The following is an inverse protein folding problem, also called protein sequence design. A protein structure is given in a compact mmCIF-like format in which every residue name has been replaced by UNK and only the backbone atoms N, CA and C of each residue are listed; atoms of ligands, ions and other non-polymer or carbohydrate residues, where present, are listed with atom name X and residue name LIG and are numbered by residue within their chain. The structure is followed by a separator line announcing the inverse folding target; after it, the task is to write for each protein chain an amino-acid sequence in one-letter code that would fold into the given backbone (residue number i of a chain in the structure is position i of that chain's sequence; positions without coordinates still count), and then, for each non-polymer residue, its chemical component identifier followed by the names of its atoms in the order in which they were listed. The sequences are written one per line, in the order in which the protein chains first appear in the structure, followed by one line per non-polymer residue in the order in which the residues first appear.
data_IF_616046040953
#
_entry.id   IF_616046040953
#
_cell.length_a   1.000
_cell.length_b   1.000
_cell.length_c   1.000
_cell.angle_alpha   90.00
_cell.angle_beta   90.00
_cell.angle_gamma   90.00
#
_symmetry.space_group_name_H-M   'P 1'
#
loop_
_entity.id
_entity.type
_entity.pdbx_description
1 polymer ?
#
# COMPACT_ATOMS: atom_id res chain seq x y z
N UNK A 1 11.92 14.96 -21.15
CA UNK A 1 10.63 15.64 -20.27
C UNK A 1 11.59 15.48 -18.62
N UNK A 2 11.27 16.79 -18.05
CA UNK A 2 11.56 17.05 -16.51
C UNK A 2 11.21 15.78 -15.68
N UNK A 3 11.75 14.37 -14.73
CA UNK A 3 11.39 13.61 -14.34
C UNK A 3 10.40 14.09 -13.09
N UNK A 4 9.33 13.58 -12.33
CA UNK A 4 8.71 13.41 -12.02
C UNK A 4 9.12 13.23 -10.26
N UNK A 5 9.29 14.35 -9.55
CA UNK A 5 10.18 14.25 -8.12
C UNK A 5 9.48 13.84 -7.46
N UNK A 6 9.63 12.81 -6.23
CA UNK A 6 8.76 11.68 -5.45
C UNK A 6 9.45 11.52 -3.92
N UNK A 7 8.85 11.70 -3.20
CA UNK A 7 8.60 11.02 -1.83
C UNK A 7 8.47 10.16 -1.16
N UNK A 8 8.81 9.50 -0.62
CA UNK A 8 8.62 7.81 0.04
C UNK A 8 8.74 8.20 1.54
N UNK A 9 7.28 8.16 2.25
CA UNK A 9 7.35 7.64 3.43
C UNK A 9 6.67 6.63 3.95
N UNK A 10 7.71 6.24 4.98
CA UNK A 10 7.58 4.62 5.95
C UNK A 10 8.68 3.82 4.71
N UNK A 11 9.52 4.55 3.97
CA UNK A 11 11.01 4.34 3.27
C UNK A 11 11.72 2.69 3.97
N UNK A 12 11.32 2.54 5.58
CA UNK A 12 12.79 2.21 5.90
C UNK A 12 11.36 0.18 5.90
N UNK A 13 9.97 0.00 5.41
CA UNK A 13 9.72 -0.94 5.30
C UNK A 13 9.53 -1.78 4.38
N UNK A 14 9.04 -2.88 3.80
CA UNK A 14 9.38 -3.93 2.84
C UNK A 14 9.00 -3.26 1.55
N UNK A 15 7.18 -2.75 1.22
CA UNK A 15 6.62 -1.99 0.76
C UNK A 15 7.37 -0.66 0.16
N UNK A 16 8.30 0.09 1.15
CA UNK A 16 9.06 1.77 0.66
C UNK A 16 10.38 0.83 0.20
N UNK A 17 11.32 -0.45 0.35
CA UNK A 17 12.03 -1.20 -0.18
C UNK A 17 11.90 -1.56 -1.50
N UNK A 18 10.84 -2.14 -1.94
CA UNK A 18 10.31 -2.37 -2.83
C UNK A 18 10.00 -1.05 -4.39
N UNK A 19 9.61 -0.27 -3.41
CA UNK A 19 9.25 0.95 -4.37
C UNK A 19 10.26 1.84 -4.61
N UNK A 20 11.47 1.74 -4.04
CA UNK A 20 12.66 2.08 -4.18
C UNK A 20 13.22 1.63 -5.05
N UNK A 21 13.08 -0.02 -5.16
CA UNK A 21 14.01 -0.86 -6.46
C UNK A 21 13.50 -0.35 -7.87
N UNK A 22 12.06 -0.22 -7.61
CA UNK A 22 11.19 0.76 -9.01
C UNK A 22 11.83 1.65 -9.33
N UNK A 23 12.23 2.32 -8.33
CA UNK A 23 11.87 4.08 -8.66
C UNK A 23 13.35 3.84 -9.18
N UNK A 24 14.16 3.65 -8.68
CA UNK A 24 15.98 4.21 -8.84
C UNK A 24 16.11 4.18 -10.32
N UNK A 25 15.84 2.87 -10.74
CA UNK A 25 16.03 2.66 -12.16
C UNK A 25 14.53 3.13 -13.05
N UNK A 26 13.39 4.07 -12.89
CA UNK A 26 12.50 4.14 -13.89
C UNK A 26 13.14 5.56 -14.68
N UNK A 27 13.00 5.83 -15.67
CA UNK A 27 13.25 6.66 -16.71
C UNK A 27 12.72 7.98 -16.23
N UNK A 28 11.26 7.82 -15.95
CA UNK A 28 10.76 9.49 -15.60
C UNK A 28 10.78 9.61 -14.20
N UNK A 29 11.14 8.90 -13.38
CA UNK A 29 11.06 9.72 -11.71
C UNK A 29 12.31 9.78 -11.20
N UNK A 30 12.02 10.36 -10.15
CA UNK A 30 13.62 11.36 -9.30
C UNK A 30 13.09 10.52 -8.09
N UNK A 31 14.27 10.37 -7.10
CA UNK A 31 13.47 9.87 -5.47
C UNK A 31 14.13 11.22 -4.82
N UNK A 32 13.42 11.82 -4.12
CA UNK A 32 14.21 13.15 -3.80
C UNK A 32 15.04 12.83 -2.36
N UNK A 33 13.91 12.16 -1.84
CA UNK A 33 13.84 11.97 -0.56
C UNK A 33 12.82 10.73 0.11
N UNK A 34 13.94 9.80 1.23
CA UNK A 34 12.86 8.24 1.84
C UNK A 34 13.15 9.01 3.11
N UNK A 35 11.63 9.03 3.88
CA UNK A 35 11.50 9.03 5.27
C UNK A 35 11.33 8.25 6.11
N UNK A 36 11.75 7.86 7.01
CA UNK A 36 12.30 6.71 8.33
C UNK A 36 12.55 7.73 9.48
N UNK A 37 11.70 8.11 10.23
CA UNK A 37 12.61 8.65 11.73
C UNK A 37 13.62 7.49 12.85
N UNK A 38 13.16 6.42 12.60
CA UNK A 38 14.07 5.29 12.88
C UNK A 38 14.82 5.01 12.20
N UNK A 39 15.33 5.17 11.33
CA UNK A 39 16.56 5.13 10.35
C UNK A 39 17.60 6.48 9.88
N UNK A 40 17.20 7.59 10.19
CA UNK A 40 17.45 9.20 9.81
C UNK A 40 18.91 9.28 9.68
N UNK A 41 19.52 9.35 9.06
CA UNK A 41 20.79 9.76 8.77
C UNK A 41 21.70 7.97 8.24
N UNK A 42 20.90 7.23 8.79
CA UNK A 42 21.35 6.03 7.73
C UNK A 42 21.27 5.43 5.80
N UNK A 43 22.50 5.19 5.50
CA UNK A 43 21.90 4.77 4.00
C UNK A 43 21.05 3.69 4.21
N UNK A 44 19.99 4.54 2.87
CA UNK A 44 19.37 3.48 2.28
C UNK A 44 19.66 2.01 2.66
N UNK A 45 20.94 1.27 1.62
CA UNK A 45 21.68 -0.05 1.98
C UNK A 45 22.10 -0.71 3.12
N UNK A 46 21.46 0.60 4.25
CA UNK A 46 21.84 -0.34 5.70
C UNK A 46 20.70 -1.00 5.91
N UNK A 47 19.46 -0.86 5.22
CA UNK A 47 18.43 -1.64 5.60
C UNK A 47 17.88 -2.42 4.80
N UNK A 48 18.11 -1.91 3.11
CA UNK A 48 17.49 -2.87 1.86
C UNK A 48 18.93 -2.77 1.23
N UNK A 49 19.88 -4.33 1.82
CA UNK A 49 21.36 -4.63 1.53
C UNK A 49 21.17 -4.95 0.12
N UNK A 50 20.45 -5.19 -0.98
CA UNK A 50 20.17 -5.05 -2.55
C UNK A 50 20.44 -4.05 -3.15
N UNK A 51 19.78 -2.73 -2.49
CA UNK A 51 20.67 -1.77 -3.16
C UNK A 51 21.91 -0.72 -2.97
N UNK A 52 22.35 -2.09 -2.12
CA UNK A 52 24.05 -1.38 -2.64
C UNK A 52 24.98 -1.02 -3.43
N UNK A 53 25.15 -0.23 -3.98
CA UNK A 53 25.41 0.48 -5.30
C UNK A 53 24.30 1.15 -6.13
N UNK A 54 23.58 0.75 -6.17
CA UNK A 54 22.35 1.43 -6.81
C UNK A 54 21.70 2.53 -6.75
N UNK A 55 21.87 2.87 -5.05
CA UNK A 55 21.82 4.45 -4.89
C UNK A 55 22.47 5.19 -3.50
N UNK A 56 22.73 6.26 -3.81
CA UNK A 56 23.16 6.88 -3.01
C UNK A 56 22.23 7.18 -1.46
N UNK A 57 20.63 7.16 -1.52
CA UNK A 57 19.68 7.65 -1.09
C UNK A 57 20.27 7.67 0.45
N UNK A 58 19.63 8.50 1.75
CA UNK A 58 19.79 8.41 3.04
C UNK A 58 18.71 8.82 3.37
N UNK A 59 18.09 7.88 4.69
CA UNK A 59 16.99 8.15 4.86
C UNK A 59 17.13 9.64 6.02
N UNK A 60 15.92 10.40 6.02
CA UNK A 60 15.36 11.50 6.47
C UNK A 60 14.31 11.30 7.65
N UNK A 61 14.42 12.07 8.70
CA UNK A 61 13.36 12.26 9.35
C UNK A 61 12.72 13.60 9.40
N UNK A 62 12.70 14.60 8.24
CA UNK A 62 12.37 15.53 7.86
C UNK A 62 11.27 14.97 6.51
N UNK A 63 10.27 15.95 6.42
CA UNK A 63 9.07 16.07 5.19
C UNK A 63 9.87 17.00 4.45
N UNK A 64 9.72 16.98 2.85
CA UNK A 64 9.91 18.08 2.14
C UNK A 64 8.24 17.98 1.21
N UNK A 65 8.95 19.50 0.91
CA UNK A 65 7.17 19.44 0.20
C UNK A 65 7.39 20.06 -1.80
N UNK A 66 8.87 20.29 -2.23
CA UNK A 66 9.48 19.92 -3.64
C UNK A 66 9.23 18.97 -4.27
N UNK A 67 8.12 17.95 -3.98
CA UNK A 67 8.01 16.70 -4.84
C UNK A 67 6.40 16.83 -5.89
N UNK A 68 6.18 16.37 -6.72
CA UNK A 68 5.21 16.12 -7.48
C UNK A 68 3.83 14.85 -6.29
N UNK A 69 4.56 14.08 -6.10
CA UNK A 69 4.30 12.68 -5.79
C UNK A 69 4.84 11.99 -4.06
N UNK A 70 3.79 11.66 -3.11
CA UNK A 70 4.16 11.23 -2.17
C UNK A 70 3.62 9.95 -2.00
N UNK A 71 4.43 9.13 -1.86
CA UNK A 71 4.18 7.21 -1.93
C UNK A 71 4.16 7.12 0.08
N UNK A 72 2.94 6.79 0.63
CA UNK A 72 2.82 6.31 2.14
C UNK A 72 2.89 5.04 1.98
N UNK A 73 4.45 4.53 2.43
CA UNK A 73 4.45 3.34 2.25
C UNK A 73 4.06 2.45 4.16
N UNK A 74 3.42 2.77 4.51
CA UNK A 74 3.17 2.72 6.08
C UNK A 74 2.54 1.38 6.43
N UNK A 75 2.42 1.06 7.89
CA UNK A 75 1.54 0.12 8.17
C UNK A 75 -0.28 0.59 8.25
N UNK A 76 -0.46 -0.54 8.18
CA UNK A 76 -2.42 -0.08 8.51
C UNK A 76 -3.02 0.87 9.70
N UNK A 77 -3.32 1.51 9.10
CA UNK A 77 -3.81 2.63 10.52
C UNK A 77 -2.54 4.00 10.89
N UNK A 78 -1.47 3.52 9.94
CA UNK A 78 -0.44 4.56 10.13
C UNK A 78 -0.57 5.70 9.23
N UNK A 79 -1.01 5.72 8.28
CA UNK A 79 -1.22 6.75 7.17
C UNK A 79 -2.04 7.63 7.33
N UNK A 80 -2.91 7.81 7.80
CA UNK A 80 -4.17 8.50 8.46
C UNK A 80 -3.97 9.31 9.58
N UNK A 81 -3.19 8.46 10.93
CA UNK A 81 -2.33 9.52 11.03
C UNK A 81 -0.93 9.92 11.04
N UNK A 82 -0.30 9.65 10.36
CA UNK A 82 0.60 10.60 9.51
C UNK A 82 0.30 11.56 8.77
N UNK A 83 -0.83 11.58 8.03
CA UNK A 83 -1.67 12.72 7.50
C UNK A 83 -2.37 13.59 8.78
N UNK A 84 -2.54 13.18 9.62
CA UNK A 84 -3.26 14.06 11.16
C UNK A 84 -1.84 15.07 11.75
N UNK A 85 -0.97 14.25 11.41
CA UNK A 85 -0.13 15.39 12.09
C UNK A 85 1.30 15.68 10.95
N UNK A 86 0.79 15.59 9.74
CA UNK A 86 1.92 16.48 8.79
C UNK A 86 0.99 16.82 7.59
N UNK A 87 1.21 18.68 7.48
CA UNK A 87 0.44 19.42 6.42
C UNK A 87 1.15 18.49 5.23
N UNK A 88 0.89 17.80 3.89
CA UNK A 88 0.83 17.79 2.98
C UNK A 88 0.20 19.17 2.55
N UNK A 89 1.31 19.41 1.11
CA UNK A 89 0.55 20.58 0.33
C UNK A 89 -0.38 19.94 -0.77
N UNK A 90 -1.24 20.82 -1.06
CA UNK A 90 -2.84 19.95 -2.00
C UNK A 90 -2.14 19.96 -3.08
N UNK A 91 -1.25 20.52 -3.77
CA UNK A 91 -0.49 19.83 -5.11
C UNK A 91 0.46 18.57 -5.09
N UNK A 92 0.97 18.31 -4.28
CA UNK A 92 1.41 16.94 -4.24
C UNK A 92 0.33 16.53 -4.10
N UNK A 93 0.43 15.15 -5.15
CA UNK A 93 0.00 13.90 -5.52
C UNK A 93 0.22 12.87 -4.31
N UNK A 94 -1.07 11.71 -3.73
CA UNK A 94 -0.39 11.08 -2.94
C UNK A 94 -1.13 9.73 -3.34
N UNK A 95 -0.14 8.83 -3.01
CA UNK A 95 -0.32 7.08 -3.44
C UNK A 95 -0.44 6.14 -1.98
N UNK A 96 -1.10 6.04 -1.65
CA UNK A 96 -1.32 5.33 -0.05
C UNK A 96 -1.06 3.91 -0.74
N UNK A 97 -0.61 3.03 0.34
CA UNK A 97 -0.13 1.68 0.38
C UNK A 97 -0.94 1.01 1.37
N UNK A 98 -1.43 1.77 2.10
CA UNK A 98 -1.93 1.03 3.59
C UNK A 98 -3.81 0.43 2.83
N UNK A 99 -4.66 0.11 4.24
CA UNK A 99 -5.95 0.23 4.03
C UNK A 99 -6.75 1.12 3.98
N UNK A 100 -6.22 1.86 4.29
CA UNK A 100 -6.91 3.10 5.49
C UNK A 100 -8.11 3.77 4.75
N UNK A 101 -7.49 4.16 3.44
CA UNK A 101 -8.41 5.18 2.55
C UNK A 101 -8.94 4.08 1.23
N UNK A 102 -8.88 2.45 1.43
CA UNK A 102 -9.11 1.62 0.73
C UNK A 102 -10.78 1.90 0.20
N UNK A 103 -11.53 2.13 1.35
CA UNK A 103 -13.01 1.94 1.36
C UNK A 103 -13.66 2.83 1.23
N UNK A 104 -14.86 3.14 0.29
CA UNK A 104 -15.46 4.38 0.08
C UNK A 104 -15.65 4.90 1.63
N UNK A 105 -16.25 4.93 2.32
CA UNK A 105 -16.94 5.07 3.82
C UNK A 105 -15.44 5.87 4.55
N UNK A 106 -14.03 5.56 4.18
CA UNK A 106 -12.64 5.89 4.39
C UNK A 106 -11.84 6.82 3.56
N UNK A 107 -12.23 6.70 2.29
CA UNK A 107 -11.91 7.28 1.10
C UNK A 107 -11.77 9.16 1.04
N UNK A 108 -11.98 9.46 2.99
CA UNK A 108 -11.86 11.14 2.46
C UNK A 108 -10.81 11.05 3.81
N UNK A 109 -10.09 12.26 3.96
CA UNK A 109 -9.06 12.71 4.82
C UNK A 109 -9.41 14.26 4.63
N UNK A 110 -9.64 14.96 6.23
CA UNK A 110 -9.85 16.35 5.32
C UNK A 110 -10.59 16.55 4.03
N UNK A 111 -9.84 17.60 3.43
CA UNK A 111 -10.36 18.14 2.18
C UNK A 111 -9.75 16.97 0.56
N UNK A 112 -8.93 15.77 1.26
CA UNK A 112 -8.50 15.01 0.53
C UNK A 112 -9.25 13.58 0.00
N UNK A 113 -9.55 13.73 -1.13
CA UNK A 113 -10.40 12.33 -1.20
C UNK A 113 -9.80 11.33 -2.41
N UNK A 114 -9.81 10.08 -1.90
CA UNK A 114 -8.84 8.70 -2.13
C UNK A 114 -9.53 8.29 -3.37
N UNK A 115 -9.04 7.92 -4.62
CA UNK A 115 -9.70 7.17 -5.83
C UNK A 115 -9.33 5.59 -5.29
N UNK A 116 -10.13 4.41 -5.24
CA UNK A 116 -9.46 3.14 -5.30
C UNK A 116 -8.68 2.67 -6.63
N UNK A 117 -7.35 3.07 -6.20
CA UNK A 117 -5.90 2.55 -7.21
C UNK A 117 -6.09 0.91 -8.09
N UNK A 118 -7.55 0.44 -8.71
CA UNK A 118 -7.56 -0.81 -9.51
C UNK A 118 -7.24 -0.07 -10.84
N UNK A 119 -6.58 -0.01 -11.94
CA UNK A 119 -7.08 0.72 -12.93
C UNK A 119 -8.13 0.06 -13.90
N UNK A 120 -7.89 -1.39 -14.10
CA UNK A 120 -9.41 -2.17 -14.65
C UNK A 120 -10.51 -1.96 -14.49
N UNK A 121 -10.81 -0.82 -13.43
CA UNK A 121 -12.17 -1.35 -12.98
C UNK A 121 -12.06 0.66 -12.78
N UNK A 122 -11.32 1.23 -12.75
CA UNK A 122 -11.01 2.62 -12.20
C UNK A 122 -10.14 3.91 -13.07
N UNK A 123 -9.72 3.22 -14.03
CA UNK A 123 -8.61 4.12 -14.86
C UNK A 123 -8.75 5.83 -15.26
N UNK A 124 -9.89 5.65 -15.94
CA UNK A 124 -10.64 7.19 -15.69
C UNK A 124 -10.38 8.08 -14.08
N UNK A 125 -11.16 7.78 -13.85
CA UNK A 125 -10.76 8.38 -12.27
C UNK A 125 -9.55 8.47 -11.28
N UNK A 126 -8.84 7.59 -11.77
CA UNK A 126 -7.16 7.40 -11.63
C UNK A 126 -6.58 8.34 -12.17
N UNK A 127 -6.59 8.52 -13.38
CA UNK A 127 -6.55 9.86 -14.46
C UNK A 127 -6.61 11.02 -13.72
N UNK A 128 -7.82 11.19 -13.37
CA UNK A 128 -8.44 12.20 -12.84
C UNK A 128 -7.63 12.81 -11.55
N UNK A 129 -7.27 11.79 -10.49
CA UNK A 129 -7.13 12.13 -8.79
C UNK A 129 -5.95 12.93 -8.73
N UNK A 130 -6.22 12.91 -7.64
CA UNK A 130 -4.94 13.50 -6.81
C UNK A 130 -4.14 12.79 -5.77
N UNK A 131 -5.34 11.82 -5.26
CA UNK A 131 -4.79 10.58 -4.49
C UNK A 131 -5.46 9.48 -4.64
N UNK A 132 -4.71 8.59 -4.22
CA UNK A 132 -4.71 7.02 -4.84
C UNK A 132 -4.44 6.31 -3.50
N UNK A 133 -5.41 5.44 -3.38
CA UNK A 133 -5.50 4.59 -1.93
C UNK A 133 -4.98 2.77 -3.28
N UNK A 134 -4.16 2.53 -3.17
CA UNK A 134 -3.45 1.19 -4.22
C UNK A 134 -4.06 0.57 -3.39
N UNK A 135 -4.45 -0.62 -4.11
CA UNK A 135 -5.20 -1.41 -3.64
C UNK A 135 -4.57 -2.65 -3.20
N UNK A 136 -4.59 -3.77 -2.36
CA UNK A 136 -4.27 -4.71 -1.52
C UNK A 136 -3.96 -6.12 -2.09
N UNK A 137 -3.17 -6.51 -2.46
CA UNK A 137 -2.70 -8.03 -2.71
C UNK A 137 -3.55 -8.90 -3.01
N UNK A 138 -3.95 -9.31 -2.41
CA UNK A 138 -5.16 -10.14 -2.03
C UNK A 138 -6.40 -9.99 -3.08
N UNK A 139 -6.63 -8.48 -2.40
CA UNK A 139 -7.75 -8.46 -3.16
C UNK A 139 -7.78 -7.83 -4.59
N UNK A 140 -6.62 -7.31 -4.94
CA UNK A 140 -6.38 -7.62 -6.55
C UNK A 140 -6.24 -8.61 -7.54
N UNK A 141 -5.46 -9.89 -6.48
CA UNK A 141 -5.61 -11.07 -7.64
C UNK A 141 -7.32 -11.67 -7.43
N UNK A 142 -7.96 -11.19 -6.19
CA UNK A 142 -9.26 -11.96 -6.57
C UNK A 142 -10.14 -11.23 -7.30
N UNK A 143 -10.11 -9.72 -7.59
CA UNK A 143 -10.95 -9.04 -8.37
C UNK A 143 -10.03 -9.26 -9.64
N UNK A 144 -9.18 -9.56 -10.30
CA UNK A 144 -8.23 -9.44 -11.32
C UNK A 144 -9.05 -10.94 -11.84
N UNK A 145 -9.14 -11.67 -11.13
CA UNK A 145 -9.85 -13.32 -11.65
C UNK A 145 -11.33 -13.42 -12.12
N UNK A 146 -12.18 -12.62 -10.65
CA UNK A 146 -13.28 -12.32 -10.84
C UNK A 146 -13.70 -10.99 -11.56
N UNK A 147 -13.63 -10.29 -11.62
CA UNK A 147 -14.22 -8.85 -12.59
C UNK A 147 -14.69 -9.62 -14.02
N UNK A 148 -14.37 -10.29 -15.22
CA UNK A 148 -14.81 -10.77 -16.21
C UNK A 148 -16.25 -11.28 -16.21
N UNK A 149 -16.01 -11.50 -15.05
CA UNK A 149 -17.62 -13.08 -14.62
C UNK A 149 -18.72 -12.21 -14.20
N UNK A 150 -18.03 -11.33 -13.17
CA UNK A 150 -18.80 -10.27 -12.28
C UNK A 150 -19.26 -9.36 -13.83
N UNK A 151 -18.70 -8.98 -14.67
CA UNK A 151 -19.02 -7.91 -15.80
C UNK A 151 -19.70 -8.56 -16.72
N UNK A 152 -19.63 -10.21 -17.24
CA UNK A 152 -20.81 -10.50 -17.16
C UNK A 152 -22.20 -11.19 -16.73
N UNK A 153 -22.45 -10.92 -15.83
CA UNK A 153 -23.31 -11.25 -15.09
C UNK A 153 -23.81 -12.56 -14.33
N UNK A 154 -22.51 -13.16 -14.91
CA UNK A 154 -22.65 -14.74 -14.24
C UNK A 154 -21.65 -15.15 -13.12
N UNK A 155 -21.46 -14.23 -12.22
CA UNK A 155 -20.69 -14.38 -10.91
C UNK A 155 -21.94 -14.91 -9.94
N UNK A 156 -21.56 -15.99 -8.69
CA UNK A 156 -22.70 -16.38 -8.14
C UNK A 156 -22.03 -16.82 -6.82
N UNK A 157 -21.83 -17.57 -6.36
CA UNK A 157 -20.97 -18.06 -5.67
C UNK A 157 -19.64 -18.73 -5.55
N UNK A 158 -18.88 -17.90 -4.96
CA UNK A 158 -17.18 -18.20 -4.96
C UNK A 158 -16.32 -18.42 -3.90
N UNK A 159 -16.08 -19.71 -4.08
CA UNK A 159 -14.64 -20.05 -3.05
C UNK A 159 -13.52 -19.84 -3.49
N UNK A 160 -12.53 -19.28 -2.67
CA UNK A 160 -11.35 -18.69 -3.65
C UNK A 160 -10.19 -19.27 -2.28
N UNK A 161 -8.57 -19.80 -2.80
CA UNK A 161 -7.72 -19.85 -2.10
C UNK A 161 -6.84 -19.18 -2.21
N UNK A 162 -6.06 -18.50 -1.27
CA UNK A 162 -5.11 -17.55 -1.76
C UNK A 162 -4.01 -18.08 -1.12
N UNK A 163 -3.08 -18.16 -1.39
CA UNK A 163 -0.86 -18.66 -1.00
C UNK A 163 -0.65 -17.06 -1.11
N UNK A 164 0.39 -17.00 0.54
CA UNK A 164 0.79 -15.42 0.20
C UNK A 164 2.19 -15.89 1.09
N UNK A 165 3.20 -15.00 0.83
CA UNK A 165 4.47 -14.92 1.77
C UNK A 165 4.16 -14.11 2.99
N UNK A 166 5.02 -14.50 3.92
CA UNK A 166 5.15 -13.81 4.70
C UNK A 166 5.45 -12.27 4.90
N UNK A 167 6.35 -11.66 4.22
CA UNK A 167 6.65 -10.05 4.20
C UNK A 167 5.65 -9.38 3.46
N UNK A 168 3.86 -10.30 3.18
CA UNK A 168 3.08 -9.54 3.00
C UNK A 168 1.80 -8.77 4.38
N UNK A 169 2.76 -9.57 5.72
CA UNK A 169 2.16 -9.05 7.14
C UNK A 169 2.81 -7.65 7.52
N UNK A 170 4.34 -7.47 7.12
CA UNK A 170 4.95 -6.39 7.29
C UNK A 170 6.26 -7.32 8.03
N UNK A 171 6.68 -6.15 8.42
CA UNK A 171 8.08 -6.97 9.59
C UNK A 171 7.73 -6.71 10.88
N UNK A 172 6.54 -6.08 11.56
CA UNK A 172 6.05 -6.16 12.84
C UNK A 172 5.97 -7.71 13.57
N UNK A 173 6.53 -8.21 14.44
CA UNK A 173 6.56 -9.59 15.07
C UNK A 173 5.31 -9.87 15.25
N UNK A 174 4.60 -11.01 14.80
CA UNK A 174 3.33 -11.45 15.23
C UNK A 174 4.00 -13.02 15.14
N UNK A 175 3.04 -13.30 16.49
CA UNK A 175 2.65 -14.75 17.02
C UNK A 175 2.90 -15.93 16.02
N UNK A 176 2.14 -15.33 14.81
CA UNK A 176 1.96 -16.15 13.68
C UNK A 176 3.16 -15.68 12.23
N UNK A 177 3.68 -15.12 12.30
CA UNK A 177 4.64 -14.78 11.66
C UNK A 177 6.40 -15.44 12.31
N UNK A 178 6.36 -15.72 13.74
CA UNK A 178 7.66 -16.32 14.15
C UNK A 178 7.93 -17.47 13.41
N UNK A 179 9.42 -18.33 13.11
CA UNK A 179 9.66 -19.11 12.64
C UNK A 179 9.20 -20.28 13.07
N UNK A 180 9.65 -20.80 14.47
CA UNK A 180 9.12 -21.87 15.09
C UNK A 180 7.86 -22.18 14.74
N UNK A 181 6.88 -21.37 15.04
CA UNK A 181 5.45 -21.07 14.49
C UNK A 181 5.20 -21.67 13.26
N UNK A 182 5.73 -21.01 12.00
CA UNK A 182 5.61 -21.40 10.84
C UNK A 182 5.84 -22.63 10.35
N UNK A 183 7.23 -23.01 10.73
CA UNK A 183 7.84 -24.03 10.50
C UNK A 183 6.76 -25.25 10.99
N UNK A 184 6.55 -26.24 9.86
CA UNK A 184 5.44 -27.14 9.70
C UNK A 184 3.82 -26.79 10.38
N UNK A 185 3.12 -25.29 10.07
CA UNK A 185 1.89 -25.39 10.70
C UNK A 185 1.48 -24.07 9.69
N UNK A 186 0.20 -24.47 9.50
CA UNK A 186 -0.91 -24.29 8.21
C UNK A 186 -1.52 -23.72 8.98
N UNK A 187 -2.05 -21.82 8.62
CA UNK A 187 -3.15 -21.58 9.14
C UNK A 187 -4.22 -21.73 7.82
N UNK A 188 -5.26 -21.88 8.30
CA UNK A 188 -7.04 -21.41 7.57
C UNK A 188 -7.79 -20.22 8.07
N UNK A 189 -7.82 -19.12 7.09
CA UNK A 189 -8.89 -18.14 7.59
C UNK A 189 -10.09 -18.25 7.11
N UNK A 190 -11.38 -18.50 7.50
CA UNK A 190 -12.56 -18.80 7.22
C UNK A 190 -13.49 -17.31 7.09
N UNK A 191 -13.52 -16.35 6.30
CA UNK A 191 -14.17 -15.06 6.08
C UNK A 191 -15.41 -15.31 6.30
N UNK A 192 -16.10 -15.34 7.41
CA UNK A 192 -17.86 -15.45 6.92
C UNK A 192 -18.87 -14.92 5.94
N UNK A 193 -19.17 -15.28 5.16
CA UNK A 193 -20.36 -14.80 4.74
C UNK A 193 -21.34 -13.74 4.84
N UNK A 194 -21.36 -12.29 4.61
CA UNK A 194 -22.37 -11.18 4.72
C UNK A 194 -23.44 -11.90 5.11
N UNK A 195 -24.39 -12.65 4.31
CA UNK A 195 -25.79 -13.09 4.21
C UNK A 195 -25.55 -14.12 5.40
N UNK A 196 -25.06 -14.91 6.06
CA UNK A 196 -25.02 -15.28 7.21
C UNK A 196 -26.30 -15.19 8.45
N UNK A 197 -25.72 -13.69 8.35
CA UNK A 197 -26.28 -12.72 9.80
C UNK A 197 -27.69 -12.72 9.70
N UNK A 198 -28.48 -12.69 8.71
CA UNK A 198 -30.05 -12.31 8.21
C UNK A 198 -30.53 -13.56 8.93
N UNK A 199 -30.48 -14.91 9.34
CA UNK A 199 -31.08 -16.02 9.23
C UNK A 199 -31.23 -15.85 10.91
N UNK A 200 -31.05 -15.21 12.11
CA UNK A 200 -30.84 -15.14 13.52
C UNK A 200 -31.64 -14.26 13.88
N UNK A 201 -32.62 -13.91 12.97
CA UNK A 201 -34.00 -13.46 14.14
C UNK A 201 -35.46 -13.66 13.31
N UNK A 202 -35.73 -14.83 13.15
CA UNK A 202 -36.88 -15.20 13.69
C UNK A 202 -36.62 -16.74 14.21
N UNK A 203 -36.63 -16.62 15.68
CA UNK A 203 -37.59 -17.37 16.28
C UNK A 203 -38.18 -16.31 17.76
#
# INVERSE_FOLDING_TARGET
MEKIKIGIAGAAGYTGGELIRILVNHPNASVEFVHSKSNAGNPVSKVHQDLLGETNLVFTSEMRDDVDVLFLCMGHGESKKFLDVNTIPGKIKIIDLSQDFRLKKNARHGEREFVYGLPEINRECIRAAKNIANPGCFASSIQFGLLPLAKAGILNTVYATGITGSTGAGQSLTSSSHFSWRAENNQTFKKPHPQQNHQKKQT
#
